data_IF_006161382595
#
_entry.id   IF_006161382595
#
_cell.length_a   1.000
_cell.length_b   1.000
_cell.length_c   1.000
_cell.angle_alpha   90.00
_cell.angle_beta   90.00
_cell.angle_gamma   90.00
#
_symmetry.space_group_name_H-M   'P 1'
#
loop_
_entity.id
_entity.type
_entity.pdbx_description
1 polymer ?
#
# COMPACT_ATOMS: atom_id res chain seq x y z
N UNK A 1 -13.97 22.98 -8.74
CA UNK A 1 -13.13 22.67 -9.81
C UNK A 1 -13.58 21.49 -10.44
N UNK A 2 -13.82 20.90 -11.40
CA UNK A 2 -13.31 19.49 -12.47
C UNK A 2 -12.01 18.78 -12.22
N UNK A 3 -12.16 17.77 -11.14
CA UNK A 3 -10.83 16.83 -11.05
C UNK A 3 -11.50 15.75 -11.50
N UNK A 4 -10.28 15.32 -12.73
CA UNK A 4 -10.27 13.46 -12.95
C UNK A 4 -9.29 12.69 -12.98
N UNK A 5 -10.01 11.91 -12.05
CA UNK A 5 -8.81 11.04 -11.38
C UNK A 5 -8.93 9.77 -12.63
N UNK A 6 -7.77 9.38 -12.93
CA UNK A 6 -7.37 8.41 -13.92
C UNK A 6 -6.43 7.38 -13.39
N UNK A 7 -7.12 5.79 -13.76
CA UNK A 7 -6.43 4.74 -13.28
C UNK A 7 -6.68 3.41 -13.73
N UNK A 8 -5.47 2.71 -14.55
CA UNK A 8 -5.78 1.55 -14.69
C UNK A 8 -5.45 0.57 -13.86
N UNK A 9 -5.42 -1.18 -13.80
CA UNK A 9 -4.93 -1.57 -12.59
C UNK A 9 -6.64 -0.98 -11.75
N UNK A 10 -6.86 -0.96 -11.80
CA UNK A 10 -8.29 -1.23 -11.02
C UNK A 10 -9.38 -2.11 -11.26
N UNK A 11 -9.59 -2.55 -10.27
CA UNK A 11 -10.99 -4.34 -9.96
C UNK A 11 -11.53 -4.39 -8.60
N UNK A 12 -12.27 -4.94 -8.61
CA UNK A 12 -12.86 -5.52 -7.78
C UNK A 12 -12.05 -5.83 -6.66
N UNK A 13 -11.21 -6.16 -6.80
CA UNK A 13 -10.42 -6.98 -5.36
C UNK A 13 -8.76 -6.64 -5.59
N UNK A 14 -8.64 -5.14 -6.38
CA UNK A 14 -7.55 -4.48 -6.37
C UNK A 14 -7.81 -3.40 -4.75
N UNK A 15 -6.40 -4.10 -3.71
CA UNK A 15 -6.59 -2.88 -2.34
C UNK A 15 -6.23 -1.64 -2.35
N UNK A 16 -5.28 -1.42 -2.36
CA UNK A 16 -4.84 0.23 -1.92
C UNK A 16 -4.53 0.80 -3.04
N UNK A 17 -4.53 0.77 -4.26
CA UNK A 17 -5.19 1.58 -5.02
C UNK A 17 -6.39 2.25 -5.45
N UNK A 18 -6.98 1.28 -5.15
CA UNK A 18 -9.20 1.50 -5.34
C UNK A 18 -8.83 2.05 -3.87
N UNK A 19 -8.68 1.41 -2.85
CA UNK A 19 -8.70 2.29 -1.25
C UNK A 19 -8.61 3.76 -1.90
N UNK A 20 -7.32 4.07 -2.14
CA UNK A 20 -6.66 5.56 -2.08
C UNK A 20 -7.49 6.43 -3.13
N UNK A 21 -8.14 6.02 -3.88
CA UNK A 21 -8.92 6.95 -5.02
C UNK A 21 -9.74 6.94 -4.92
N UNK A 22 -10.89 5.83 -3.62
CA UNK A 22 -12.27 6.39 -3.05
C UNK A 22 -11.99 7.74 -2.17
N UNK A 23 -10.94 7.40 -1.31
CA UNK A 23 -10.51 8.40 -0.02
C UNK A 23 -10.37 9.43 -0.80
N UNK A 24 -9.21 9.87 -1.33
CA UNK A 24 -9.00 10.81 -1.76
C UNK A 24 -10.46 11.58 -2.92
N UNK A 25 -10.50 11.19 -3.73
CA UNK A 25 -12.36 11.64 -4.52
C UNK A 25 -13.13 11.89 -3.33
N UNK A 26 -13.72 10.85 -2.54
CA UNK A 26 -14.65 11.56 -1.50
C UNK A 26 -13.70 12.82 -0.91
N UNK A 27 -12.78 12.39 -0.49
CA UNK A 27 -12.18 14.31 0.13
C UNK A 27 -12.36 15.43 -0.42
N UNK A 28 -11.98 15.13 -1.62
CA UNK A 28 -12.38 16.23 -2.75
C UNK A 28 -13.92 16.65 -3.11
N UNK A 29 -14.63 15.91 -2.90
CA UNK A 29 -16.22 16.15 -3.49
C UNK A 29 -16.42 16.80 -2.08
N UNK A 30 -16.04 16.52 -0.59
CA UNK A 30 -16.29 16.68 0.68
C UNK A 30 -15.58 18.32 1.03
N UNK A 31 -14.42 19.24 0.05
CA UNK A 31 -14.36 20.13 -0.03
C UNK A 31 -14.92 20.71 -1.29
N UNK A 32 -15.92 20.16 -1.93
CA UNK A 32 -16.94 21.50 -2.74
C UNK A 32 -16.62 21.18 -3.91
N UNK A 33 -15.54 19.98 -4.35
CA UNK A 33 -15.06 19.64 -5.87
C UNK A 33 -16.10 18.49 -6.76
N UNK A 34 -16.23 19.15 -8.10
CA UNK A 34 -16.90 17.74 -8.85
C UNK A 34 -15.85 16.99 -9.29
N UNK A 35 -15.60 16.02 -9.11
CA UNK A 35 -14.69 14.55 -9.47
C UNK A 35 -15.66 13.31 -10.02
N UNK A 36 -14.56 13.33 -11.16
CA UNK A 36 -15.06 12.08 -12.01
C UNK A 36 -13.66 11.42 -12.33
N UNK A 37 -14.00 9.98 -11.53
CA UNK A 37 -13.37 8.72 -11.69
C UNK A 37 -13.16 7.85 -12.78
N UNK A 38 -12.19 8.05 -13.43
CA UNK A 38 -12.11 7.28 -14.98
C UNK A 38 -11.52 6.09 -14.78
N UNK A 39 -12.21 4.97 -14.92
CA UNK A 39 -11.58 3.21 -14.87
C UNK A 39 -12.01 2.64 -15.61
N UNK A 40 -10.85 1.43 -16.03
CA UNK A 40 -11.25 0.30 -17.10
C UNK A 40 -12.47 -0.61 -16.63
N UNK A 41 -13.06 -1.42 -17.35
CA UNK A 41 -13.83 -2.58 -16.80
C UNK A 41 -14.22 -3.10 -18.19
N UNK A 42 -15.46 -4.13 -17.80
CA UNK A 42 -15.62 -5.60 -18.76
C UNK A 42 -16.86 -4.53 -19.94
N UNK A 43 -17.62 -3.17 -19.60
CA UNK A 43 -18.51 -2.83 -20.56
C UNK A 43 -18.73 -1.17 -19.70
N UNK A 44 -19.08 -0.47 -21.07
CA UNK A 44 -18.71 1.41 -19.98
C UNK A 44 -20.28 1.46 -19.07
N UNK A 45 -19.51 1.96 -18.22
CA UNK A 45 -20.92 2.40 -16.82
C UNK A 45 -20.75 4.08 -17.03
N UNK A 46 -21.89 4.62 -16.57
CA UNK A 46 -21.44 6.36 -15.81
C UNK A 46 -22.66 6.21 -14.90
N UNK A 47 -21.94 6.14 -13.20
CA UNK A 47 -22.56 5.86 -12.32
C UNK A 47 -22.44 7.28 -11.16
N UNK A 48 -23.04 7.58 -10.35
CA UNK A 48 -22.59 8.68 -8.72
C UNK A 48 -22.65 7.58 -8.00
N UNK A 49 -21.56 7.76 -7.21
CA UNK A 49 -21.10 6.64 -6.45
C UNK A 49 -21.92 7.32 -4.72
N UNK A 50 -21.78 6.65 -3.69
CA UNK A 50 -22.31 7.06 -2.53
C UNK A 50 -21.95 8.15 -2.13
N UNK A 51 -20.46 8.65 -2.16
CA UNK A 51 -19.41 9.51 -1.59
C UNK A 51 -19.56 10.54 -2.51
N UNK A 52 -20.68 10.65 -3.89
CA UNK A 52 -20.46 11.87 -4.55
C UNK A 52 -19.82 11.60 -5.87
N UNK A 53 -18.56 11.35 -5.79
CA UNK A 53 -17.79 10.84 -6.88
C UNK A 53 -18.11 9.98 -8.19
N UNK A 54 -18.43 10.76 -8.95
CA UNK A 54 -18.84 10.05 -10.90
C UNK A 54 -17.70 9.36 -11.40
N UNK A 55 -18.79 8.07 -11.46
CA UNK A 55 -17.40 7.20 -11.78
C UNK A 55 -17.79 6.30 -13.67
N UNK A 56 -16.69 6.66 -13.77
CA UNK A 56 -17.02 6.62 -15.41
C UNK A 56 -16.02 5.25 -16.07
N UNK A 57 -16.55 3.90 -16.11
CA UNK A 57 -15.67 2.73 -16.65
C UNK A 57 -16.02 2.93 -18.20
N UNK A 58 -14.11 2.71 -18.30
CA UNK A 58 -14.52 1.95 -20.08
C UNK A 58 -13.92 1.00 -20.60
N UNK A 59 -14.77 0.44 -21.73
CA UNK A 59 -14.67 -0.96 -21.52
C UNK A 59 -13.13 -1.12 -22.37
N UNK A 60 -12.10 -2.48 -21.38
CA UNK A 60 -11.06 -2.11 -21.67
C UNK A 60 -10.78 -3.92 -21.83
N UNK A 61 -10.09 -4.70 -22.75
CA UNK A 61 -9.45 -6.41 -22.49
C UNK A 61 -8.76 -6.53 -21.16
N UNK A 62 -9.03 -7.37 -20.91
CA UNK A 62 -7.95 -7.99 -19.40
C UNK A 62 -7.03 -8.46 -19.76
N UNK A 63 -5.85 -7.72 -19.34
CA UNK A 63 -3.75 -7.99 -19.40
C UNK A 63 -3.75 -9.77 -18.89
N UNK A 64 -3.52 -10.38 -20.07
CA UNK A 64 -2.76 -11.65 -19.46
C UNK A 64 -1.92 -11.49 -18.38
N UNK A 65 -2.02 -12.68 -17.37
CA UNK A 65 -1.22 -13.26 -16.28
C UNK A 65 -1.17 -12.14 -14.65
N UNK A 66 -2.24 -11.13 -15.12
CA UNK A 66 -2.19 -10.11 -14.23
C UNK A 66 -3.35 -10.11 -12.97
N UNK A 67 -4.12 -11.25 -13.19
CA UNK A 67 -4.97 -11.87 -12.33
C UNK A 67 -6.23 -10.86 -12.21
N UNK A 68 -6.44 -10.53 -13.85
CA UNK A 68 -7.83 -9.98 -14.53
C UNK A 68 -7.75 -8.55 -14.56
N UNK A 69 -6.73 -7.50 -14.15
CA UNK A 69 -6.15 -6.40 -14.49
C UNK A 69 -6.98 -5.90 -15.60
N UNK A 70 -7.64 -5.05 -16.03
CA UNK A 70 -7.42 -3.84 -17.13
C UNK A 70 -7.28 -2.73 -17.36
N UNK A 71 -6.18 -2.62 -18.71
CA UNK A 71 -6.03 -1.25 -19.35
C UNK A 71 -6.75 -0.59 -20.05
N UNK A 72 -7.30 0.85 -19.72
CA UNK A 72 -7.79 1.28 -20.98
C UNK A 72 -6.71 1.97 -22.02
N UNK A 73 -7.07 1.88 -23.20
CA UNK A 73 -6.47 2.70 -24.38
C UNK A 73 -6.17 4.13 -23.76
N UNK A 74 -5.15 5.05 -24.31
CA UNK A 74 -5.03 6.18 -24.05
C UNK A 74 -5.75 7.07 -24.48
N UNK A 75 -6.01 6.49 -26.02
CA UNK A 75 -6.93 7.30 -27.07
C UNK A 75 -8.25 7.53 -26.52
N UNK A 76 -8.81 6.26 -25.78
CA UNK A 76 -10.61 6.42 -25.39
C UNK A 76 -10.21 7.47 -24.21
N UNK A 77 -9.54 7.28 -23.26
CA UNK A 77 -9.13 8.42 -22.36
C UNK A 77 -8.96 9.81 -22.74
N UNK A 78 -8.36 10.30 -23.87
CA UNK A 78 -8.44 11.95 -24.43
C UNK A 78 -9.40 11.69 -25.10
N UNK A 79 -9.91 11.09 -25.48
CA UNK A 79 -11.37 11.29 -26.09
C UNK A 79 -12.23 11.76 -25.27
N UNK A 80 -12.39 11.51 -23.84
CA UNK A 80 -13.23 11.17 -22.91
C UNK A 80 -12.62 12.81 -22.27
N UNK A 81 -11.43 12.86 -22.19
CA UNK A 81 -10.65 13.89 -21.42
C UNK A 81 -11.48 15.37 -21.91
N UNK A 82 -11.22 14.87 -23.43
CA UNK A 82 -12.10 16.46 -24.46
C UNK A 82 -13.42 17.16 -24.32
N UNK A 83 -14.36 16.19 -23.66
CA UNK A 83 -15.88 16.03 -23.49
C UNK A 83 -15.38 16.45 -22.04
N UNK A 84 -15.05 15.78 -20.94
CA UNK A 84 -15.22 16.31 -19.77
C UNK A 84 -14.70 17.66 -19.60
N UNK A 85 -13.47 17.80 -20.09
CA UNK A 85 -13.20 19.57 -19.76
C UNK A 85 -12.80 19.73 -18.18
N UNK A 86 -11.57 18.85 -18.02
CA UNK A 86 -11.36 18.67 -16.74
C UNK A 86 -10.92 20.36 -16.23
N UNK A 87 -10.69 20.64 -15.22
CA UNK A 87 -9.98 21.39 -14.41
C UNK A 87 -8.51 21.00 -14.26
N UNK A 88 -8.23 20.12 -13.66
CA UNK A 88 -7.50 19.45 -13.37
C UNK A 88 -7.50 17.99 -13.56
N UNK A 89 -6.11 17.63 -13.71
CA UNK A 89 -6.25 15.56 -14.03
C UNK A 89 -5.14 15.06 -13.27
N UNK A 90 -5.77 13.92 -12.34
CA UNK A 90 -4.69 13.17 -11.59
C UNK A 90 -4.34 11.99 -11.91
N UNK A 91 -3.18 11.55 -12.55
CA UNK A 91 -3.15 9.57 -12.85
C UNK A 91 -2.44 8.93 -11.85
N UNK A 92 -3.25 7.84 -11.54
CA UNK A 92 -2.69 7.14 -10.64
C UNK A 92 -2.05 5.56 -11.36
N UNK A 93 -1.83 5.68 -12.62
CA UNK A 93 -0.87 4.99 -13.48
C UNK A 93 0.63 5.66 -14.55
N UNK A 94 1.42 5.35 -13.67
CA UNK A 94 2.53 5.67 -14.24
C UNK A 94 3.09 4.91 -15.42
N UNK A 95 2.57 3.59 -16.03
CA UNK A 95 3.23 3.37 -16.88
C UNK A 95 1.97 3.00 -18.37
N UNK A 96 0.88 2.88 -18.14
CA UNK A 96 0.15 3.06 -19.38
C UNK A 96 -0.69 3.92 -19.69
N UNK A 97 -0.87 4.91 -18.76
CA UNK A 97 -1.46 6.32 -18.99
C UNK A 97 -0.47 6.91 -19.16
N UNK A 98 1.19 7.23 -18.55
CA UNK A 98 1.98 8.30 -18.73
C UNK A 98 2.22 9.51 -19.62
N UNK A 99 1.48 8.92 -20.73
CA UNK A 99 1.27 10.10 -21.47
C UNK A 99 0.26 11.04 -21.65
N UNK A 100 -0.25 11.00 -20.73
CA UNK A 100 -1.50 11.90 -20.27
C UNK A 100 -1.10 13.25 -19.91
N UNK A 101 0.13 13.41 -19.35
CA UNK A 101 0.88 14.92 -18.68
C UNK A 101 1.00 14.96 -20.12
N UNK A 102 1.66 15.06 -21.13
CA UNK A 102 1.87 15.79 -22.24
C UNK A 102 0.65 16.17 -22.82
N UNK A 103 -1.12 15.44 -22.65
CA UNK A 103 -1.93 15.76 -23.75
C UNK A 103 -2.35 16.98 -22.47
N UNK A 104 -2.64 17.18 -21.52
CA UNK A 104 -2.83 17.51 -20.38
C UNK A 104 -1.90 19.18 -20.87
N UNK A 105 -0.48 19.22 -20.70
CA UNK A 105 0.15 20.61 -21.11
C UNK A 105 -0.43 20.72 -22.56
N UNK A 106 -0.47 20.29 -23.45
CA UNK A 106 -0.77 21.10 -24.59
C UNK A 106 -2.36 21.65 -24.49
N UNK A 107 -3.29 20.93 -23.71
CA UNK A 107 -4.62 21.66 -23.26
C UNK A 107 -4.63 23.11 -22.15
N UNK A 108 -3.29 23.32 -21.40
CA UNK A 108 -2.78 24.33 -20.39
C UNK A 108 -3.74 23.34 -19.10
N UNK A 109 -4.06 22.36 -19.14
CA UNK A 109 -4.69 21.67 -17.98
C UNK A 109 -3.10 21.11 -16.61
N UNK A 110 -3.62 21.31 -15.60
CA UNK A 110 -2.67 21.16 -14.51
C UNK A 110 -2.74 19.42 -14.27
N UNK A 111 -1.41 18.95 -14.08
CA UNK A 111 -1.66 17.60 -14.10
C UNK A 111 -0.43 17.13 -13.14
N UNK A 112 -1.17 16.37 -12.14
CA UNK A 112 -0.57 15.13 -11.11
C UNK A 112 -0.39 14.13 -11.49
N UNK A 113 0.64 13.15 -11.61
CA UNK A 113 0.94 11.94 -11.55
C UNK A 113 1.56 11.26 -10.27
N UNK A 114 0.50 10.19 -9.50
CA UNK A 114 1.14 9.50 -8.35
C UNK A 114 2.22 8.67 -8.60
N UNK A 115 3.33 8.31 -8.31
CA UNK A 115 3.79 6.77 -8.04
C UNK A 115 3.26 5.96 -7.23
N UNK A 116 2.91 5.14 -7.20
CA UNK A 116 2.48 4.27 -6.01
C UNK A 116 2.85 2.93 -6.21
N UNK A 117 4.20 2.88 -7.00
CA UNK A 117 5.13 1.76 -7.46
C UNK A 117 6.64 2.74 -8.17
N UNK A 118 7.39 1.44 -7.48
CA UNK A 118 8.69 2.04 -7.84
C UNK A 118 9.11 1.11 -9.12
N UNK A 119 9.35 1.64 -10.31
CA UNK A 119 9.74 1.46 -11.57
C UNK A 119 10.94 0.06 -11.64
N UNK A 120 11.94 0.87 -11.01
CA UNK A 120 13.37 0.27 -11.16
C UNK A 120 13.18 -1.61 -10.09
N UNK A 121 12.41 -1.59 -9.16
CA UNK A 121 12.12 -2.93 -8.72
C UNK A 121 10.86 -2.98 -9.38
N UNK A 122 10.30 -2.62 -9.77
CA UNK A 122 9.24 -3.35 -10.66
C UNK A 122 10.30 -4.17 -11.93
N UNK A 123 10.75 -3.28 -12.33
CA UNK A 123 11.91 -3.95 -13.74
C UNK A 123 12.52 -5.24 -13.51
N UNK A 124 13.21 -4.92 -11.87
CA UNK A 124 14.00 -6.38 -11.31
C UNK A 124 13.40 -7.52 -11.48
N UNK A 125 12.23 -7.25 -10.94
CA UNK A 125 11.10 -8.53 -11.18
C UNK A 125 11.04 -9.24 -12.51
N UNK A 126 11.07 -8.85 -13.51
CA UNK A 126 10.88 -9.18 -15.09
C UNK A 126 12.52 -9.43 -15.32
N UNK A 127 13.31 -10.15 -14.56
CA UNK A 127 14.44 -10.42 -14.45
C UNK A 127 15.17 -9.37 -15.40
N UNK A 128 15.54 -8.16 -15.23
CA UNK A 128 16.24 -7.21 -15.59
C UNK A 128 17.12 -6.95 -14.63
N UNK A 129 18.94 -7.39 -15.13
CA UNK A 129 19.97 -6.83 -14.25
C UNK A 129 19.52 -5.47 -13.49
N UNK A 130 20.13 -5.34 -12.28
CA UNK A 130 19.76 -4.44 -10.91
C UNK A 130 20.57 -3.10 -12.23
N UNK A 131 21.32 -3.03 -12.53
CA UNK A 131 21.72 -1.58 -13.13
C UNK A 131 21.23 -0.94 -14.43
N UNK A 132 20.47 -2.12 -15.30
CA UNK A 132 19.88 -1.92 -16.23
C UNK A 132 18.54 -1.87 -15.64
N UNK A 133 17.75 -2.11 -15.24
CA UNK A 133 16.57 -1.86 -14.41
C UNK A 133 16.35 -0.18 -14.16
N UNK A 134 17.57 0.13 -13.36
CA UNK A 134 17.66 1.14 -12.83
C UNK A 134 17.82 2.32 -14.21
N UNK A 135 18.77 1.56 -14.73
CA UNK A 135 19.06 3.04 -16.45
C UNK A 135 17.54 3.17 -17.05
N UNK A 136 17.02 2.13 -16.88
CA UNK A 136 15.87 2.18 -17.67
C UNK A 136 14.54 2.84 -16.89
N UNK A 137 14.50 2.56 -15.43
CA UNK A 137 13.49 3.03 -14.74
C UNK A 137 13.75 4.50 -14.89
N UNK A 138 15.28 5.10 -14.31
CA UNK A 138 15.51 6.55 -14.93
C UNK A 138 14.82 7.14 -15.81
N UNK A 139 15.58 6.86 -17.11
CA UNK A 139 15.28 7.38 -18.01
C UNK A 139 13.33 7.91 -17.99
N UNK A 140 12.64 6.17 -17.92
CA UNK A 140 11.37 6.72 -18.34
C UNK A 140 10.86 7.59 -17.00
N UNK A 141 11.36 7.52 -16.28
CA UNK A 141 11.08 8.63 -14.76
C UNK A 141 11.33 9.90 -15.37
N UNK A 142 12.52 9.93 -15.59
CA UNK A 142 12.53 11.98 -16.14
C UNK A 142 11.73 12.43 -17.25
N UNK A 143 11.59 11.31 -18.69
CA UNK A 143 10.56 11.79 -19.03
C UNK A 143 9.03 11.76 -18.87
N UNK A 144 8.70 10.92 -17.42
CA UNK A 144 7.55 11.62 -17.26
C UNK A 144 7.18 12.57 -16.25
N UNK A 145 7.94 12.53 -15.06
CA UNK A 145 8.34 14.28 -14.45
C UNK A 145 8.48 15.43 -15.47
N UNK A 146 9.15 15.30 -16.36
CA UNK A 146 9.14 16.42 -17.80
C UNK A 146 7.76 16.66 -17.70
N UNK A 147 7.01 15.58 -18.34
CA UNK A 147 5.56 16.12 -19.05
C UNK A 147 4.24 16.26 -17.70
N UNK A 148 4.74 15.72 -16.44
CA UNK A 148 3.44 16.74 -15.83
C UNK A 148 3.80 17.97 -14.91
N UNK A 149 2.93 18.64 -14.54
CA UNK A 149 3.61 19.68 -13.57
C UNK A 149 3.92 19.07 -12.31
N UNK A 150 3.01 18.24 -11.73
CA UNK A 150 3.22 17.44 -10.62
C UNK A 150 3.76 16.05 -10.68
N UNK A 151 4.81 15.40 -9.44
CA UNK A 151 5.12 14.29 -9.70
C UNK A 151 4.40 13.94 -7.40
N UNK A 152 3.93 12.88 -7.60
CA UNK A 152 2.95 12.86 -6.02
C UNK A 152 4.01 11.51 -5.65
N UNK A 153 5.21 11.50 -4.39
CA UNK A 153 5.07 10.15 -3.96
C UNK A 153 4.59 10.17 -2.99
N UNK A 154 4.32 8.80 -2.04
CA UNK A 154 3.36 8.77 -0.81
C UNK A 154 4.64 8.02 0.20
N UNK A 155 5.94 8.35 -0.36
CA UNK A 155 6.95 7.86 0.78
C UNK A 155 8.14 8.49 0.15
N UNK A 156 9.26 8.66 0.96
CA UNK A 156 10.44 8.79 1.04
C UNK A 156 11.27 7.79 -0.03
N UNK A 157 10.65 6.28 0.32
CA UNK A 157 11.44 5.90 -0.67
C UNK A 157 10.78 5.72 -2.17
N UNK A 158 9.67 5.97 -1.98
CA UNK A 158 9.16 5.94 -3.79
C UNK A 158 9.26 7.04 -4.61
N UNK A 159 10.12 8.41 -3.69
CA UNK A 159 10.89 9.70 -3.71
C UNK A 159 12.19 9.51 -4.46
N UNK A 160 13.02 8.27 -3.66
CA UNK A 160 14.26 7.99 -4.43
C UNK A 160 14.71 7.81 -5.96
N UNK A 161 13.56 7.42 -6.45
CA UNK A 161 14.05 6.94 -7.94
C UNK A 161 13.77 8.39 -8.85
N UNK A 162 12.92 9.46 -8.16
CA UNK A 162 13.18 11.00 -8.48
C UNK A 162 14.09 11.48 -8.16
N UNK A 163 14.13 11.71 -6.97
CA UNK A 163 15.71 12.18 -6.25
C UNK A 163 16.88 11.87 -7.13
N UNK A 164 17.19 10.71 -7.57
CA UNK A 164 18.25 10.17 -8.37
C UNK A 164 18.34 10.81 -9.25
N UNK A 165 17.50 10.90 -9.89
CA UNK A 165 17.38 11.64 -11.46
C UNK A 165 17.83 13.36 -11.33
N UNK A 166 17.01 14.13 -10.16
CA UNK A 166 17.31 15.25 -10.13
C UNK A 166 15.89 15.98 -10.60
N UNK A 167 14.70 15.60 -10.17
CA UNK A 167 13.72 16.38 -10.46
C UNK A 167 13.02 16.88 -9.81
N UNK A 168 12.95 18.12 -10.21
CA UNK A 168 12.59 19.46 -9.01
C UNK A 168 10.65 19.64 -8.68
N UNK A 169 10.05 18.73 -9.37
CA UNK A 169 9.01 18.59 -9.29
C UNK A 169 8.28 17.66 -8.69
N UNK A 170 8.80 17.52 -7.70
CA UNK A 170 8.40 16.19 -6.64
C UNK A 170 8.04 16.59 -5.64
N UNK A 171 7.02 16.18 -5.37
CA UNK A 171 6.45 16.14 -3.55
C UNK A 171 5.73 15.14 -3.06
N UNK A 172 6.11 15.05 -1.70
CA UNK A 172 5.59 14.23 -0.98
C UNK A 172 4.09 13.61 -0.24
N UNK A 173 3.53 13.09 -0.76
CA UNK A 173 1.94 12.84 0.16
C UNK A 173 1.94 11.96 0.60
N UNK A 174 1.89 11.52 2.02
CA UNK A 174 1.64 10.06 2.45
C UNK A 174 -0.05 9.93 2.74
N UNK A 175 -0.33 8.59 2.04
CA UNK A 175 -1.87 8.38 2.19
C UNK A 175 -2.12 8.33 4.03
N UNK A 176 -3.54 8.01 3.98
CA UNK A 176 -4.01 7.89 5.02
C UNK A 176 -5.03 6.57 5.34
N UNK A 177 -5.34 6.56 6.43
CA UNK A 177 -6.22 5.33 6.93
C UNK A 177 -7.23 6.10 7.79
N UNK A 178 -8.54 5.16 7.38
CA UNK A 178 -10.12 5.20 8.03
C UNK A 178 -9.64 4.68 9.77
N UNK A 179 -9.21 5.62 10.53
CA UNK A 179 -9.30 5.82 11.80
C UNK A 179 -10.50 5.37 12.64
N UNK A 180 -11.82 5.57 11.85
CA UNK A 180 -13.14 5.15 12.10
C UNK A 180 -13.40 3.79 11.91
N UNK A 181 -13.43 3.21 10.87
CA UNK A 181 -13.27 1.65 10.38
C UNK A 181 -12.12 0.78 11.16
N UNK A 182 -10.91 1.29 11.23
CA UNK A 182 -9.96 0.60 11.68
C UNK A 182 -9.72 1.37 13.42
N UNK A 183 -9.89 0.74 13.98
CA UNK A 183 -9.87 0.96 15.61
C UNK A 183 -9.90 -0.01 16.87
N UNK A 184 -8.41 -0.28 17.65
CA UNK A 184 -8.67 -1.02 18.86
C UNK A 184 -10.09 -2.04 19.83
N UNK A 185 -11.53 -0.40 19.48
CA UNK A 185 -12.44 -0.84 20.12
C UNK A 185 -12.76 -2.46 19.24
N UNK A 186 -12.96 -2.56 17.93
CA UNK A 186 -13.21 -3.53 17.65
C UNK A 186 -12.78 -5.25 17.83
N UNK A 187 -11.74 -5.11 18.87
CA UNK A 187 -11.28 -6.40 19.37
C UNK A 187 -12.09 -7.06 19.72
N UNK A 188 -12.07 -8.59 19.47
CA UNK A 188 -13.10 -9.19 20.20
C UNK A 188 -12.29 -10.62 20.79
N UNK A 189 -12.38 -11.29 21.91
CA UNK A 189 -12.30 -12.02 22.45
C UNK A 189 -13.00 -13.43 22.14
N UNK A 190 -14.06 -13.10 21.65
CA UNK A 190 -14.45 -14.96 21.20
C UNK A 190 -13.85 -15.07 20.12
N UNK A 191 -13.77 -14.30 18.76
CA UNK A 191 -12.75 -13.97 17.49
C UNK A 191 -11.58 -14.80 17.84
N UNK A 192 -11.21 -14.17 19.47
CA UNK A 192 -9.49 -14.60 19.48
C UNK A 192 -9.43 -15.68 20.00
N UNK A 193 -10.45 -16.14 20.89
CA UNK A 193 -10.35 -17.69 21.41
C UNK A 193 -10.88 -18.68 20.11
N UNK A 194 -11.71 -18.79 19.05
CA UNK A 194 -12.11 -19.38 17.76
C UNK A 194 -10.63 -19.11 17.33
N UNK A 195 -10.08 -18.73 17.44
CA UNK A 195 -8.96 -17.99 15.86
C UNK A 195 -7.41 -18.80 16.34
N UNK A 196 -7.10 -18.31 17.74
CA UNK A 196 -6.08 -18.54 18.68
C UNK A 196 -5.87 -19.84 18.65
N UNK A 197 -7.03 -20.55 19.32
CA UNK A 197 -6.86 -22.23 19.34
C UNK A 197 -5.96 -22.64 20.17
N UNK A 198 -5.85 -21.90 21.20
CA UNK A 198 -5.46 -22.05 22.42
C UNK A 198 -4.11 -22.06 22.40
N UNK A 199 -3.51 -21.19 21.38
CA UNK A 199 -1.95 -20.22 21.19
C UNK A 199 -2.38 -19.32 22.01
N UNK A 200 -0.88 -18.80 22.55
CA UNK A 200 -0.56 -17.53 23.39
C UNK A 200 -0.58 -16.37 22.60
N UNK A 201 0.07 -16.29 21.59
CA UNK A 201 -0.19 -15.34 20.60
C UNK A 201 -1.22 -15.47 19.11
N UNK A 202 -1.40 -14.69 18.68
CA UNK A 202 -1.79 -14.38 17.65
C UNK A 202 -1.54 -13.66 16.54
N UNK A 203 -0.69 -14.50 15.29
CA UNK A 203 -0.45 -13.47 14.45
C UNK A 203 -1.40 -13.15 13.28
N UNK A 204 -1.43 -12.12 12.52
CA UNK A 204 -1.58 -11.87 11.41
C UNK A 204 -1.11 -11.89 10.23
N UNK A 205 -1.45 -12.18 8.76
CA UNK A 205 -1.27 -11.86 7.82
C UNK A 205 -2.18 -11.59 6.61
N UNK A 206 -2.30 -10.01 6.63
CA UNK A 206 -3.52 -9.72 5.50
C UNK A 206 -2.69 -9.31 4.35
N UNK A 207 -3.13 -9.30 2.87
CA UNK A 207 -2.77 -9.43 1.79
C UNK A 207 -2.96 -10.19 0.93
N UNK A 208 -2.87 -9.76 -0.72
CA UNK A 208 -2.89 -10.93 -1.73
C UNK A 208 -1.90 -12.05 -1.77
N UNK A 209 -1.88 -12.73 -2.03
CA UNK A 209 -1.74 -14.24 -1.76
C UNK A 209 -0.57 -14.07 -3.15
N UNK A 210 0.36 -13.11 -3.61
CA UNK A 210 0.92 -13.17 -4.19
C UNK A 210 2.59 -12.69 -4.06
N UNK A 211 3.65 -12.95 -5.42
CA UNK A 211 5.00 -13.23 -4.92
C UNK A 211 5.56 -12.13 -4.18
N UNK A 212 5.20 -10.93 -4.73
CA UNK A 212 5.78 -9.69 -4.47
C UNK A 212 5.39 -9.17 -3.00
N UNK A 213 4.50 -9.98 -2.59
CA UNK A 213 4.03 -10.18 -0.57
C UNK A 213 4.91 -11.36 -0.04
N UNK A 214 5.75 -11.85 -0.41
CA UNK A 214 6.88 -12.83 0.15
C UNK A 214 5.80 -13.89 1.43
N UNK A 215 4.80 -14.10 1.15
CA UNK A 215 3.83 -14.90 2.23
C UNK A 215 4.36 -16.05 2.79
N UNK A 216 5.54 -16.57 2.07
CA UNK A 216 6.51 -17.46 2.32
C UNK A 216 6.81 -17.59 3.61
N UNK A 217 7.61 -15.80 3.83
CA UNK A 217 8.15 -15.36 4.81
C UNK A 217 7.91 -15.37 6.14
N UNK A 218 6.07 -15.14 6.10
CA UNK A 218 5.41 -15.15 7.24
C UNK A 218 4.88 -16.95 7.90
N UNK A 219 5.09 -17.28 6.93
CA UNK A 219 5.12 -19.13 7.54
C UNK A 219 5.88 -19.23 8.18
N UNK A 220 7.80 -19.17 7.46
CA UNK A 220 8.85 -19.03 8.43
C UNK A 220 8.81 -18.85 8.77
N UNK A 221 8.21 -17.73 9.66
CA UNK A 221 8.51 -16.95 10.87
C UNK A 221 7.71 -17.59 11.26
N UNK A 222 6.49 -18.11 11.82
CA UNK A 222 5.62 -19.47 12.87
C UNK A 222 6.44 -20.59 12.77
N UNK A 223 6.93 -20.97 11.82
CA UNK A 223 7.90 -22.10 11.76
C UNK A 223 9.39 -21.74 12.95
N UNK A 224 10.06 -20.83 12.69
CA UNK A 224 10.85 -20.25 13.72
C UNK A 224 10.74 -20.00 15.19
N UNK A 225 9.48 -19.44 15.55
CA UNK A 225 8.93 -19.41 16.61
C UNK A 225 8.62 -20.35 17.60
N UNK A 226 8.15 -21.58 16.54
CA UNK A 226 7.51 -22.88 17.18
C UNK A 226 9.09 -23.76 17.42
N UNK A 227 10.03 -23.45 15.99
CA UNK A 227 11.05 -24.27 16.76
C UNK A 227 11.63 -23.93 18.54
N UNK A 228 11.10 -22.58 18.56
CA UNK A 228 11.98 -22.04 20.07
C UNK A 228 11.17 -22.32 21.65
N UNK A 229 10.23 -23.23 20.89
CA UNK A 229 9.22 -23.62 21.91
C UNK A 229 7.59 -22.55 22.17
N UNK A 230 7.62 -20.98 21.20
CA UNK A 230 6.69 -20.35 21.57
C UNK A 230 5.42 -20.95 20.82
N UNK A 231 4.13 -20.65 20.96
CA UNK A 231 3.07 -21.51 21.48
C UNK A 231 2.13 -20.29 20.20
N UNK A 232 2.41 -19.93 19.11
CA UNK A 232 1.85 -19.10 18.12
C UNK A 232 1.09 -19.42 17.15
N UNK A 233 -0.34 -18.25 16.56
CA UNK A 233 -1.25 -19.30 15.53
C UNK A 233 -1.15 -18.12 14.79
N UNK A 234 -1.20 -18.30 13.03
CA UNK A 234 -0.84 -16.79 12.37
C UNK A 234 -2.59 -17.65 11.77
N UNK A 235 -2.96 -16.39 11.25
CA UNK A 235 -3.89 -16.31 10.41
C UNK A 235 -4.01 -15.51 9.07
N UNK A 236 -3.61 -16.09 7.94
CA UNK A 236 -3.47 -15.68 6.97
C UNK A 236 -4.77 -15.52 5.89
N UNK A 237 -5.05 -13.87 6.18
CA UNK A 237 -5.69 -13.23 5.50
C UNK A 237 -6.10 -12.79 3.83
N UNK A 238 -6.53 -13.35 3.04
CA UNK A 238 -6.19 -12.82 1.67
C UNK A 238 -6.63 -14.54 0.99
N UNK A 239 -6.64 -13.80 -0.37
CA UNK A 239 -6.51 -14.60 -1.65
C UNK A 239 -5.20 -14.25 -3.06
N UNK A 240 -5.19 -15.29 -3.64
CA UNK A 240 -4.35 -15.28 -4.71
C UNK A 240 -3.65 -16.47 -5.71
N UNK A 241 -2.53 -16.16 -6.14
CA UNK A 241 -2.09 -17.52 -7.04
C UNK A 241 -1.22 -17.81 -6.72
N UNK A 242 -0.80 -18.21 -5.84
CA UNK A 242 0.09 -18.70 -4.92
C UNK A 242 -0.15 -19.51 -3.62
N UNK A 243 -1.98 -19.07 -3.20
CA UNK A 243 -2.43 -20.07 -2.31
C UNK A 243 -2.48 -21.42 -2.06
N UNK A 244 -2.43 -22.18 -3.29
CA UNK A 244 -2.00 -23.31 -2.99
C UNK A 244 -0.23 -24.13 -2.36
N UNK A 245 0.28 -23.53 -3.03
CA UNK A 245 1.91 -23.59 -2.95
C UNK A 245 1.99 -22.97 -1.47
N UNK A 246 1.25 -22.10 -0.55
CA UNK A 246 1.62 -21.35 0.65
C UNK A 246 1.18 -22.47 1.56
N UNK A 247 -0.32 -23.21 1.49
CA UNK A 247 -1.25 -23.95 2.24
C UNK A 247 -0.38 -25.36 1.92
N UNK A 248 0.55 -25.85 1.53
CA UNK A 248 1.15 -26.62 1.05
C UNK A 248 2.73 -26.62 2.09
N UNK A 249 3.33 -25.46 2.00
CA UNK A 249 4.41 -24.94 3.04
C UNK A 249 3.67 -24.89 4.10
N UNK A 250 2.61 -24.63 4.65
CA UNK A 250 2.09 -24.75 5.95
C UNK A 250 1.63 -25.66 6.71
N UNK A 251 1.37 -26.56 5.58
CA UNK A 251 0.94 -28.13 6.08
C UNK A 251 1.13 -28.91 7.39
N UNK A 252 1.67 -28.32 7.90
CA UNK A 252 2.47 -29.05 9.81
C UNK A 252 2.53 -27.88 10.83
N UNK A 253 2.45 -26.74 10.19
CA UNK A 253 2.18 -25.33 11.18
C UNK A 253 1.46 -24.75 11.69
N UNK A 254 1.30 -24.54 12.52
CA UNK A 254 -0.10 -23.60 13.26
C UNK A 254 -0.67 -22.56 12.37
N UNK A 255 -0.95 -22.76 11.43
CA UNK A 255 -1.68 -21.54 10.41
C UNK A 255 -3.10 -21.82 10.16
N UNK A 256 -3.42 -20.91 10.11
CA UNK A 256 -5.09 -20.81 9.36
C UNK A 256 -4.82 -19.79 7.76
N UNK A 257 -5.67 -20.53 6.87
CA UNK A 257 -5.93 -18.94 5.96
C UNK A 257 -7.55 -19.56 5.92
N UNK A 258 -8.05 -17.90 5.97
CA UNK A 258 -9.41 -17.64 5.91
C UNK A 258 -10.04 -17.55 4.20
N UNK A 259 -9.02 -17.53 3.13
CA UNK A 259 -9.47 -16.54 2.16
C UNK A 259 -9.30 -15.28 2.17
N UNK A 260 -10.20 -14.98 1.16
CA UNK A 260 -10.71 -13.47 1.49
C UNK A 260 -11.65 -13.14 2.28
N UNK A 261 -10.96 -11.95 2.78
CA UNK A 261 -12.37 -11.68 3.30
C UNK A 261 -12.85 -10.71 3.03
N UNK A 262 -13.95 -10.62 2.85
CA UNK A 262 -15.26 -9.72 2.45
C UNK A 262 -15.67 -8.74 3.25
N UNK A 263 -15.29 -7.31 3.17
CA UNK A 263 -16.01 -6.32 4.20
C UNK A 263 -14.76 -5.79 4.88
N UNK A 264 -14.84 -4.48 4.85
CA UNK A 264 -13.75 -3.63 5.68
C UNK A 264 -13.42 -4.15 7.64
N UNK A 265 -15.12 -3.99 7.76
CA UNK A 265 -15.30 -4.13 9.15
C UNK A 265 -15.12 -5.70 9.99
N UNK A 266 -14.75 -6.64 8.98
CA UNK A 266 -14.72 -8.10 9.35
C UNK A 266 -12.81 -8.27 9.32
N UNK A 267 -12.54 -7.30 8.20
CA UNK A 267 -10.86 -7.14 8.51
C UNK A 267 -10.59 -6.28 9.20
N UNK A 268 -10.95 -5.37 9.98
CA UNK A 268 -10.69 -4.12 11.05
C UNK A 268 -10.92 -4.92 12.17
N UNK A 269 -11.90 -5.51 12.55
CA UNK A 269 -11.79 -6.80 13.47
C UNK A 269 -11.02 -7.67 13.82
N UNK A 270 -10.89 -8.93 12.37
CA UNK A 270 -9.78 -9.51 12.79
C UNK A 270 -8.51 -8.52 12.97
N UNK A 271 -7.63 -7.77 12.54
CA UNK A 271 -6.56 -6.33 12.51
C UNK A 271 -6.95 -6.59 14.32
N UNK A 272 -7.65 -5.87 14.87
CA UNK A 272 -7.60 -5.18 16.23
C UNK A 272 -7.48 -6.61 17.19
N UNK A 273 -7.91 -8.27 16.81
CA UNK A 273 -8.13 -8.84 17.48
C UNK A 273 -6.38 -9.94 17.42
N UNK A 274 -5.92 -9.25 16.42
CA UNK A 274 -4.87 -9.82 16.15
C UNK A 274 -3.77 -9.32 17.25
N UNK A 275 -2.47 -10.32 17.70
CA UNK A 275 -1.28 -9.68 18.74
C UNK A 275 -0.35 -8.93 17.63
N UNK A 276 0.25 -9.04 16.99
CA UNK A 276 1.18 -9.13 15.58
C UNK A 276 0.28 -9.00 14.32
N UNK A 277 0.76 -8.32 13.35
CA UNK A 277 0.93 -8.30 11.81
C UNK A 277 2.04 -8.07 11.42
N UNK A 278 2.46 -9.22 10.20
CA UNK A 278 3.51 -9.74 9.33
C UNK A 278 3.04 -9.01 7.98
N UNK A 279 3.91 -7.85 7.80
CA UNK A 279 3.65 -7.24 6.47
C UNK A 279 5.53 -7.48 5.36
N UNK A 280 5.82 -8.91 5.23
CA UNK A 280 7.33 -9.38 4.58
C UNK A 280 7.51 -8.74 3.48
N UNK A 281 6.67 -8.03 2.51
CA UNK A 281 6.92 -8.06 1.19
C UNK A 281 7.58 -6.95 0.81
N UNK A 282 9.21 -6.87 0.85
CA UNK A 282 10.35 -6.06 0.13
C UNK A 282 9.76 -4.69 -0.80
N UNK A 283 8.59 -4.80 -1.38
CA UNK A 283 8.59 -3.98 -2.62
C UNK A 283 7.34 -3.12 -2.24
N UNK A 284 6.90 -3.24 -0.88
CA UNK A 284 5.24 -2.14 -0.48
C UNK A 284 6.10 -0.48 -0.78
N UNK A 285 5.49 0.16 -1.47
CA UNK A 285 5.57 1.47 -1.52
C UNK A 285 4.72 2.28 -0.75
N UNK A 286 3.74 2.11 0.08
CA UNK A 286 2.90 2.81 1.13
C UNK A 286 2.26 1.33 1.92
N UNK A 287 2.02 1.13 1.87
CA UNK A 287 1.18 -0.55 2.47
C UNK A 287 0.15 0.05 3.43
N UNK A 288 -0.91 0.02 3.06
CA UNK A 288 -2.06 0.21 3.80
C UNK A 288 -2.41 -0.43 4.53
N UNK A 289 -2.57 -1.89 4.24
CA UNK A 289 -2.73 -3.40 5.03
C UNK A 289 -1.56 -3.22 6.27
N UNK A 290 -0.86 -2.90 6.27
CA UNK A 290 -0.06 -2.34 7.77
C UNK A 290 -0.62 -1.01 8.36
N UNK A 291 -0.60 -0.03 7.68
CA UNK A 291 -1.40 1.39 8.27
C UNK A 291 -2.06 1.05 9.03
N UNK A 292 -3.41 0.18 8.77
CA UNK A 292 -4.59 -0.86 8.97
C UNK A 292 -4.62 -1.09 9.81
N UNK A 293 -3.62 -2.42 10.12
CA UNK A 293 -3.12 -3.11 11.49
C UNK A 293 -2.84 -1.81 12.49
N UNK A 294 -1.72 -0.63 12.09
CA UNK A 294 -1.38 -0.20 13.64
C UNK A 294 -2.85 0.64 13.61
N UNK A 295 -3.70 1.05 12.92
CA UNK A 295 -5.22 1.59 13.56
C UNK A 295 -5.76 1.02 14.51
N UNK A 296 -5.88 0.03 13.98
CA UNK A 296 -6.58 -1.66 14.84
C UNK A 296 -5.70 -1.47 16.49
N UNK A 297 -4.54 -1.13 16.53
CA UNK A 297 -4.03 -1.35 17.29
C UNK A 297 -3.00 -2.33 17.65
N UNK A 298 -2.71 -3.16 16.54
CA UNK A 298 -1.76 -3.78 16.65
C UNK A 298 -0.47 -3.63 15.46
N UNK A 299 0.56 -4.20 16.78
CA UNK A 299 1.74 -3.52 16.31
C UNK A 299 2.26 -4.79 14.78
N UNK A 300 2.93 -4.08 14.43
CA UNK A 300 3.60 -4.52 12.61
C UNK A 300 4.98 -5.13 12.52
N UNK A 301 5.38 -5.88 12.69
CA UNK A 301 6.37 -6.55 11.95
C UNK A 301 6.90 -6.34 10.14
N UNK A 302 8.01 -5.87 9.84
CA UNK A 302 7.76 -5.30 8.53
C UNK A 302 9.21 -5.48 7.73
N UNK A 303 9.08 -5.64 6.50
CA UNK A 303 10.47 -5.63 5.85
C UNK A 303 10.76 -4.31 5.43
N UNK A 304 12.91 -4.39 6.16
CA UNK A 304 13.59 -3.24 6.13
C UNK A 304 13.63 -2.42 4.41
N UNK A 305 13.86 -3.59 3.49
CA UNK A 305 13.79 -3.31 2.01
C UNK A 305 12.55 -2.43 1.54
N UNK A 306 11.55 -2.52 2.31
CA UNK A 306 10.12 -1.36 2.35
C UNK A 306 10.03 -0.30 2.79
N UNK A 307 8.79 0.11 2.25
CA UNK A 307 8.76 1.41 2.49
C UNK A 307 8.26 1.96 4.04
N UNK A 308 7.51 -0.14 4.30
CA UNK A 308 7.49 0.21 5.72
C UNK A 308 7.82 0.41 6.61
N UNK A 309 8.90 0.53 6.92
CA UNK A 309 10.19 1.21 7.81
C UNK A 309 9.67 2.63 7.96
N UNK A 310 9.09 3.27 6.83
CA UNK A 310 8.67 5.22 7.38
C UNK A 310 7.54 4.97 8.00
N UNK A 311 6.34 3.70 7.65
CA UNK A 311 5.29 4.00 8.11
C UNK A 311 5.39 2.86 9.89
N UNK A 312 6.10 2.19 10.29
CA UNK A 312 6.58 1.95 11.51
C UNK A 312 7.28 2.87 12.09
N UNK A 313 8.22 4.02 11.80
CA UNK A 313 8.83 4.93 12.74
C UNK A 313 10.13 5.17 12.99
N UNK A 314 10.90 3.67 11.63
CA UNK A 314 12.19 3.85 11.15
C UNK A 314 12.82 4.81 10.03
N UNK A 315 12.97 6.00 10.69
CA UNK A 315 13.70 6.40 9.40
C UNK A 315 15.04 5.96 9.04
N UNK A 316 15.70 6.53 7.93
CA UNK A 316 16.58 6.10 7.85
C UNK A 316 17.76 7.52 7.70
N UNK A 317 18.31 7.48 8.95
CA UNK A 317 19.73 8.23 9.38
C UNK A 317 20.43 8.18 7.82
N UNK A 318 20.35 8.61 6.74
CA UNK A 318 21.41 8.75 5.65
C UNK A 318 22.77 9.53 6.46
N UNK A 319 23.66 8.88 7.30
CA UNK A 319 24.72 9.42 7.58
C UNK A 319 26.07 8.67 6.87
N UNK A 320 26.58 8.78 5.75
CA UNK A 320 27.53 8.05 5.13
C UNK A 320 29.17 8.45 6.77
N UNK A 321 29.64 7.31 7.13
CA UNK A 321 30.68 7.22 8.03
C UNK A 321 31.11 7.13 9.81
N UNK A 322 30.10 5.76 10.25
CA UNK A 322 30.38 5.70 11.60
C UNK A 322 29.51 4.21 11.32
N UNK A 323 31.19 3.16 11.96
CA UNK A 323 31.11 2.06 12.04
C UNK A 323 30.09 1.56 13.29
N UNK A 324 28.74 1.31 13.18
CA UNK A 324 27.74 1.52 14.53
C UNK A 324 28.24 0.25 15.48
N UNK A 325 29.16 0.02 16.04
CA UNK A 325 28.82 -0.18 17.50
C UNK A 325 27.32 -0.72 17.91
N UNK A 326 27.03 -1.65 18.39
CA UNK A 326 25.71 -1.82 18.76
C UNK A 326 25.01 -0.48 19.75
N UNK A 327 24.37 -0.52 18.78
CA UNK A 327 23.21 0.52 19.36
C UNK A 327 22.19 -0.37 19.56
N UNK A 328 21.13 -0.44 20.96
CA UNK A 328 20.50 -0.98 20.94
C UNK A 328 19.27 -0.40 20.22
N UNK A 329 18.25 -0.78 19.24
CA UNK A 329 17.42 -0.06 18.67
C UNK A 329 16.43 -0.25 19.79
N UNK A 330 16.26 1.27 20.54
CA UNK A 330 14.91 1.45 21.19
C UNK A 330 14.02 1.50 20.35
N UNK A 331 13.64 -0.03 20.39
CA UNK A 331 12.26 -0.38 19.19
C UNK A 331 11.13 0.00 19.87
N UNK A 332 10.57 0.90 18.87
CA UNK A 332 9.38 1.63 19.13
C UNK A 332 8.44 0.25 19.50
N UNK A 333 7.35 0.34 19.92
CA UNK A 333 6.61 -0.30 20.29
C UNK A 333 5.34 -0.77 19.51
N UNK A 334 5.35 0.12 18.58
CA UNK A 334 4.38 0.33 17.25
C UNK A 334 4.29 -0.98 16.48
N UNK A 335 6.26 -1.04 16.12
CA UNK A 335 6.16 -2.24 15.38
C UNK A 335 8.04 -1.94 14.77
N UNK A 336 8.18 -3.35 14.32
CA UNK A 336 9.94 -3.44 13.47
C UNK A 336 9.83 -3.43 12.25
N UNK A 337 11.02 -3.18 11.83
CA UNK A 337 11.52 -2.99 10.40
C UNK A 337 12.58 -3.89 10.40
N UNK A 338 12.84 -5.01 10.10
CA UNK A 338 13.76 -6.11 9.60
C UNK A 338 14.18 -6.97 8.87
N UNK A 339 15.45 -7.33 8.44
CA UNK A 339 15.86 -8.09 7.91
C UNK A 339 15.00 -9.13 6.94
N UNK A 340 14.75 -9.02 5.67
CA UNK A 340 14.28 -9.91 5.00
C UNK A 340 14.51 -11.64 5.24
N UNK A 341 14.45 -11.89 6.76
CA UNK A 341 14.45 -13.18 6.92
C UNK A 341 13.96 -13.91 8.12
N UNK A 342 13.31 -15.19 8.22
CA UNK A 342 12.57 -15.34 8.78
C UNK A 342 12.87 -15.33 10.11
N UNK A 343 14.84 -15.63 10.78
CA UNK A 343 14.75 -15.61 12.38
C UNK A 343 15.07 -14.52 12.94
N UNK A 344 14.93 -13.09 12.03
CA UNK A 344 14.38 -11.62 12.10
C UNK A 344 13.21 -11.54 12.25
N UNK A 345 12.19 -11.54 11.42
CA UNK A 345 10.76 -11.81 11.96
C UNK A 345 10.82 -12.21 13.61
N UNK A 346 10.74 -13.60 13.12
CA UNK A 346 10.64 -13.80 15.09
C UNK A 346 10.80 -13.74 16.09
N UNK A 347 12.33 -13.49 16.15
CA UNK A 347 13.12 -12.07 16.86
C UNK A 347 12.46 -10.99 17.12
N UNK A 348 11.49 -10.06 15.87
CA UNK A 348 10.91 -8.73 16.20
C UNK A 348 9.15 -9.50 16.97
N UNK A 349 8.78 -10.46 16.26
CA UNK A 349 7.79 -10.67 16.93
C UNK A 349 7.89 -10.75 18.48
N UNK A 350 9.09 -11.57 18.97
CA UNK A 350 9.12 -11.96 20.33
C UNK A 350 9.07 -10.62 21.24
N UNK A 351 9.68 -9.77 20.35
CA UNK A 351 10.58 -8.53 21.65
C UNK A 351 8.97 -7.70 21.54
N UNK A 352 8.64 -7.65 20.43
CA UNK A 352 6.92 -6.94 20.44
C UNK A 352 6.20 -7.37 21.71
N UNK A 353 6.00 -9.03 21.40
CA UNK A 353 5.32 -9.75 22.44
C UNK A 353 5.60 -9.46 23.72
N UNK A 354 6.57 -9.44 24.39
CA UNK A 354 7.72 -9.33 25.33
C UNK A 354 6.58 -7.95 26.15
N UNK A 355 7.12 -6.59 25.46
CA UNK A 355 6.10 -5.63 26.01
C UNK A 355 4.84 -5.52 26.37
N UNK A 356 4.25 -4.91 27.05
CA UNK A 356 2.94 -5.17 28.02
C UNK A 356 1.92 -4.81 26.78
N UNK A 357 0.99 -5.65 26.75
CA UNK A 357 0.04 -5.04 25.68
C UNK A 357 -0.71 -3.69 25.43
N UNK A 358 -1.24 -3.34 26.50
CA UNK A 358 -1.71 -2.10 26.40
C UNK A 358 -0.99 -0.76 25.81
N UNK A 359 0.23 -1.13 26.30
CA UNK A 359 1.36 -0.15 25.88
C UNK A 359 1.59 -0.41 24.06
N UNK A 360 1.90 -1.74 23.43
CA UNK A 360 2.26 -1.59 22.47
C UNK A 360 1.08 -1.25 21.25
N UNK A 361 -0.02 -1.68 21.80
CA UNK A 361 -1.43 -1.28 21.74
C UNK A 361 -1.48 -0.03 20.78
N UNK A 362 -1.86 1.06 22.23
CA UNK A 362 -1.37 2.37 22.39
C UNK A 362 -0.67 3.21 21.17
N UNK A 363 0.53 2.36 21.27
CA UNK A 363 1.84 3.30 20.72
C UNK A 363 1.51 2.66 19.23
N UNK A 364 0.80 1.62 18.55
CA UNK A 364 0.10 1.30 17.38
C UNK A 364 -0.56 2.18 16.53
N UNK A 365 -1.78 2.40 17.34
CA UNK A 365 -2.82 3.37 17.31
C UNK A 365 -2.19 4.79 17.41
N UNK A 366 -1.61 5.30 17.83
CA UNK A 366 -0.99 6.90 17.73
C UNK A 366 0.27 7.09 17.09
N UNK A 367 0.81 5.37 16.35
CA UNK A 367 1.90 6.15 15.01
C UNK A 367 0.95 5.89 13.96
N UNK A 368 -0.69 5.30 13.78
CA UNK A 368 -1.52 5.42 12.87
C UNK A 368 -2.43 6.39 12.58
N UNK A 369 -2.25 7.29 14.05
CA UNK A 369 -2.69 8.92 13.76
C UNK A 369 -2.18 9.75 13.11
N UNK A 370 -0.81 9.44 12.82
CA UNK A 370 -0.10 10.71 12.40
C UNK A 370 -0.60 10.62 10.63
N UNK A 371 -1.40 9.45 10.39
CA UNK A 371 -1.57 9.09 8.65
C UNK A 371 -2.95 9.50 8.46
N UNK A 372 -3.61 10.30 8.15
CA UNK A 372 -4.87 11.00 7.85
C UNK A 372 -5.24 11.16 6.77
N UNK A 373 -6.31 10.66 6.24
CA UNK A 373 -7.25 11.06 5.10
C UNK A 373 -7.46 12.39 4.77
N UNK A 374 -7.92 13.54 5.88
CA UNK A 374 -7.99 14.92 5.78
C UNK A 374 -6.65 15.69 4.94
N UNK A 375 -5.41 15.12 6.06
CA UNK A 375 -3.53 15.86 5.72
C UNK A 375 -3.70 15.31 4.06
N UNK A 376 -4.18 13.89 3.95
CA UNK A 376 -3.74 13.48 2.24
C UNK A 376 -4.43 14.51 1.43
N UNK A 377 -5.80 14.79 1.86
CA UNK A 377 -6.57 15.24 0.69
C UNK A 377 -5.90 16.75 0.78
N UNK A 378 -5.64 17.12 2.00
CA UNK A 378 -5.05 18.88 1.88
C UNK A 378 -3.49 18.25 0.73
N UNK A 379 -3.03 17.99 0.98
CA UNK A 379 -1.80 17.68 0.60
C UNK A 379 -1.69 17.25 -1.15
N UNK A 380 -2.69 16.42 -1.44
CA UNK A 380 -3.10 16.13 -2.58
C UNK A 380 -3.75 17.29 -3.65
N UNK A 381 -4.40 18.17 -2.82
CA UNK A 381 -5.66 19.67 -3.71
C UNK A 381 -4.14 20.40 -3.54
N UNK A 382 -3.23 20.46 -3.09
CA UNK A 382 -1.85 21.49 -2.85
C UNK A 382 -0.93 21.26 -3.93
N UNK A 383 -0.69 20.07 -4.26
CA UNK A 383 -0.28 19.31 -5.55
C UNK A 383 -0.41 19.79 -6.65
N UNK A 384 -2.36 19.52 -6.91
CA UNK A 384 -3.31 19.58 -7.84
C UNK A 384 -3.66 21.09 -8.02
N UNK A 385 -3.04 22.24 -7.15
CA UNK A 385 -3.02 23.64 -7.25
C UNK A 385 -1.89 24.66 -7.71
N UNK A 386 -0.46 23.72 -7.81
CA UNK A 386 0.64 24.64 -7.22
C UNK A 386 1.28 24.82 -8.94
N UNK A 387 0.61 24.08 -10.04
CA UNK A 387 0.72 24.16 -11.14
C UNK A 387 -0.13 24.97 -11.93
#
# INVERSE_FOLDING_TARGET
MRIVQLANFYGPRSGGLRTALHHLGAGYVGCGHEVVLVVPGPRRTDEVMPSGVRRITLPAPQLPWTGGYRAVDPWRVTALLERLRPDRIEVSDRLTLRGLGRWASRRGVPSVVISHERLDRLLEQFLLPVGAARRVADRANARMAASYDTVVCTTSFAREEFDRIGSPNVVQVPLGVDLATFAPSHRSAALRADLARGADALLVHCGRLSAEKHVERSIDTVAALSARGARVQLVIAGDGPRREALERRAARLPITFLGFVDGRRDVARLLATSDVSLAPGPHETFGLAALEALASGTPVVVSRSSALREIVGESEIVGEGEILGERESTGSTCGAAVEDAAPAFAGAVTRLLDAPEPDRRAAARARAEQFTWPASVEGMLGALCAG
#
